data_IF_474849661645
#
_entry.id   IF_474849661645
#
_cell.length_a   1.000
_cell.length_b   1.000
_cell.length_c   1.000
_cell.angle_alpha   90.00
_cell.angle_beta   90.00
_cell.angle_gamma   90.00
#
_symmetry.space_group_name_H-M   'P 1'
#
loop_
_entity.id
_entity.type
_entity.pdbx_description
1 polymer ?
#
# COMPACT_ATOMS: atom_id res chain seq x y z
N UNK A 1 26.69 -30.68 24.56
CA UNK A 1 26.99 -29.46 23.91
C UNK A 1 26.64 -29.04 22.27
N UNK A 2 25.38 -27.83 22.83
CA UNK A 2 24.50 -27.47 22.35
C UNK A 2 24.98 -26.57 21.03
N UNK A 3 24.28 -27.19 19.89
CA UNK A 3 24.92 -25.97 18.63
C UNK A 3 24.57 -24.41 19.24
N UNK A 4 25.18 -23.79 18.11
CA UNK A 4 25.17 -22.40 18.61
C UNK A 4 24.13 -21.78 17.82
N UNK A 5 22.84 -21.06 18.37
CA UNK A 5 21.55 -20.68 18.05
C UNK A 5 22.11 -19.21 16.51
N UNK A 6 21.58 -19.90 15.24
CA UNK A 6 21.95 -18.93 14.21
C UNK A 6 20.88 -17.66 13.79
N UNK A 7 20.07 -17.57 15.04
CA UNK A 7 19.05 -16.47 15.17
C UNK A 7 19.53 -15.50 16.01
N UNK A 8 20.93 -15.59 16.70
CA UNK A 8 20.97 -14.54 17.81
C UNK A 8 22.14 -13.47 16.81
N UNK A 9 22.64 -13.51 15.34
CA UNK A 9 23.04 -12.47 14.94
C UNK A 9 22.13 -11.96 13.47
N UNK A 10 21.26 -12.14 13.64
CA UNK A 10 20.50 -11.18 12.96
C UNK A 10 20.88 -9.18 13.46
N UNK A 11 21.45 -8.87 11.93
CA UNK A 11 21.51 -7.19 12.23
C UNK A 11 19.91 -6.87 12.12
N UNK A 12 19.16 -7.32 11.58
CA UNK A 12 17.65 -6.92 11.95
C UNK A 12 17.03 -6.77 12.85
N UNK A 13 17.61 -7.48 14.14
CA UNK A 13 17.45 -7.25 15.48
C UNK A 13 17.02 -5.81 16.39
N UNK A 14 15.61 -5.29 16.11
CA UNK A 14 14.81 -4.39 16.33
C UNK A 14 15.73 -3.18 16.50
N UNK A 15 16.39 -2.15 15.48
CA UNK A 15 16.85 -0.93 15.35
C UNK A 15 15.31 -0.24 15.88
N UNK A 16 15.26 0.75 16.94
CA UNK A 16 13.74 1.21 17.36
C UNK A 16 13.25 1.95 16.38
N UNK A 17 12.10 1.32 15.58
CA UNK A 17 11.45 2.11 14.80
C UNK A 17 11.21 3.38 15.11
N UNK A 18 11.75 4.26 13.50
CA UNK A 18 11.06 5.79 14.11
C UNK A 18 9.17 5.70 14.17
N UNK A 19 9.10 6.83 15.14
CA UNK A 19 7.28 6.86 15.11
C UNK A 19 7.16 7.23 13.59
N UNK A 20 5.64 6.13 13.44
CA UNK A 20 5.04 6.32 12.59
C UNK A 20 4.91 8.45 12.10
N UNK A 21 4.68 8.57 11.29
CA UNK A 21 4.50 10.07 10.83
C UNK A 21 3.18 10.13 10.31
N UNK A 22 2.81 9.14 9.54
CA UNK A 22 0.99 9.12 9.34
C UNK A 22 0.59 9.34 10.90
N UNK A 23 0.70 9.08 12.25
CA UNK A 23 0.11 8.79 13.43
C UNK A 23 0.10 9.46 14.31
N UNK A 24 1.02 10.66 13.95
CA UNK A 24 0.93 12.05 14.48
C UNK A 24 0.08 12.61 14.46
N UNK A 25 -0.55 12.82 15.45
CA UNK A 25 -2.13 13.81 16.21
C UNK A 25 -3.15 12.46 17.04
N UNK A 26 -3.11 11.45 16.09
CA UNK A 26 -3.95 10.56 16.36
C UNK A 26 -3.72 10.37 17.86
N UNK A 27 -4.48 10.29 18.75
CA UNK A 27 -4.08 9.74 20.52
C UNK A 27 -4.37 8.42 20.75
N UNK A 28 -2.68 8.70 21.65
CA UNK A 28 -2.16 7.39 21.52
C UNK A 28 -3.01 6.30 22.62
N UNK A 29 -3.09 5.23 21.93
CA UNK A 29 -3.19 3.60 22.70
C UNK A 29 -4.23 3.67 23.92
N UNK A 30 -5.66 3.46 23.22
CA UNK A 30 -6.55 3.04 23.99
C UNK A 30 -6.58 1.84 23.99
N UNK A 31 -6.19 0.99 25.32
CA UNK A 31 -6.49 -0.40 26.02
C UNK A 31 -7.96 -0.35 25.96
N UNK A 32 -8.52 -1.70 25.32
CA UNK A 32 -9.92 -1.28 24.92
C UNK A 32 -10.20 -1.45 26.49
N UNK A 33 -11.57 -1.70 27.23
CA UNK A 33 -11.86 -2.37 28.22
C UNK A 33 -11.54 -3.84 28.15
N UNK A 34 -11.56 -4.64 29.53
CA UNK A 34 -11.55 -5.79 29.78
C UNK A 34 -12.73 -6.43 28.54
N UNK A 35 -12.55 -7.58 27.99
CA UNK A 35 -13.11 -8.40 27.00
C UNK A 35 -12.92 -9.78 26.69
N UNK A 36 -14.16 -10.69 26.79
CA UNK A 36 -14.18 -11.48 26.76
C UNK A 36 -14.67 -12.38 25.42
N UNK A 37 -13.60 -13.28 24.28
CA UNK A 37 -13.97 -13.13 22.92
C UNK A 37 -13.94 -14.80 22.98
N UNK A 38 -15.66 -15.12 22.33
CA UNK A 38 -15.71 -16.52 22.07
C UNK A 38 -15.44 -16.83 20.67
N UNK A 39 -14.97 -17.51 20.48
CA UNK A 39 -14.89 -17.79 18.73
C UNK A 39 -15.34 -19.45 18.54
N UNK A 40 -16.39 -18.99 17.78
CA UNK A 40 -17.02 -20.17 16.93
C UNK A 40 -15.89 -20.83 15.96
N UNK A 41 -16.01 -22.39 15.95
CA UNK A 41 -15.19 -22.98 14.75
C UNK A 41 -13.69 -22.61 15.46
N UNK A 42 -13.19 -22.50 16.77
CA UNK A 42 -12.09 -22.66 16.93
C UNK A 42 -10.78 -22.79 16.47
N UNK A 43 -11.33 -24.02 16.10
CA UNK A 43 -10.24 -25.74 15.06
C UNK A 43 -10.59 -25.14 13.56
N UNK A 44 -11.35 -24.07 13.04
CA UNK A 44 -11.59 -24.04 11.78
C UNK A 44 -10.41 -22.88 10.82
N UNK A 45 -10.03 -23.12 9.79
CA UNK A 45 -9.39 -22.32 8.62
C UNK A 45 -9.84 -20.81 9.36
N UNK A 46 -10.59 -20.36 9.16
CA UNK A 46 -11.10 -18.54 9.73
C UNK A 46 -10.28 -18.37 10.78
N UNK A 47 -10.03 -19.06 11.76
CA UNK A 47 -9.54 -18.95 13.05
C UNK A 47 -7.99 -18.88 12.72
N UNK A 48 -7.68 -20.32 12.00
CA UNK A 48 -6.20 -20.41 12.07
C UNK A 48 -5.53 -18.82 11.13
N UNK A 49 -6.41 -18.60 10.14
CA UNK A 49 -5.55 -18.24 9.44
C UNK A 49 -6.05 -16.75 9.42
N UNK A 50 -7.18 -16.07 10.19
CA UNK A 50 -7.25 -14.67 10.17
C UNK A 50 -7.57 -14.00 11.24
N UNK A 51 -8.28 -14.63 12.48
CA UNK A 51 -8.46 -14.23 13.99
C UNK A 51 -7.78 -14.40 14.39
N UNK A 52 -6.67 -15.75 14.87
CA UNK A 52 -5.64 -15.59 15.71
C UNK A 52 -4.25 -14.97 15.31
N UNK A 53 -4.23 -14.54 14.03
CA UNK A 53 -3.15 -13.82 13.26
C UNK A 53 -3.39 -12.37 13.76
N UNK A 54 -4.77 -12.05 13.41
CA UNK A 54 -5.13 -10.85 13.80
C UNK A 54 -4.50 -10.12 15.49
N UNK A 55 -5.20 -11.42 16.71
CA UNK A 55 -5.49 -10.95 17.47
C UNK A 55 -3.77 -11.15 18.14
N UNK A 56 -2.70 -11.74 17.46
CA UNK A 56 -1.84 -11.82 17.61
C UNK A 56 -0.86 -10.83 17.51
N UNK A 57 -1.13 -9.81 16.37
CA UNK A 57 -0.88 -8.38 15.44
C UNK A 57 -1.01 -7.23 16.87
N UNK A 58 -2.58 -7.46 17.24
CA UNK A 58 -2.85 -6.50 18.13
C UNK A 58 -2.44 -6.69 19.55
N UNK A 59 -1.82 -7.91 20.09
CA UNK A 59 -0.85 -8.50 21.20
C UNK A 59 0.42 -7.64 21.35
N UNK A 60 0.56 -8.03 20.15
CA UNK A 60 2.34 -7.46 19.97
C UNK A 60 2.11 -5.83 20.22
N UNK A 61 1.12 -5.17 19.32
CA UNK A 61 1.08 -3.67 19.47
C UNK A 61 0.59 -3.22 20.61
N UNK A 62 0.59 -4.34 21.87
CA UNK A 62 0.17 -3.77 23.46
C UNK A 62 -1.82 -2.93 23.20
N UNK A 63 -2.56 -3.08 22.14
CA UNK A 63 -3.75 -2.69 21.81
C UNK A 63 -4.62 -3.49 22.41
N UNK A 64 -4.31 -4.27 23.05
CA UNK A 64 -4.88 -5.59 23.81
C UNK A 64 -5.02 -4.56 25.15
N UNK A 65 -6.50 -5.27 26.05
CA UNK A 65 -6.35 -5.41 27.31
C UNK A 65 -5.60 -6.67 27.86
N UNK A 66 -4.53 -6.42 29.00
CA UNK A 66 -4.05 -7.57 29.48
C UNK A 66 -4.79 -8.49 30.82
N UNK A 67 -6.48 -8.25 30.43
CA UNK A 67 -7.46 -8.93 30.95
C UNK A 67 -8.39 -9.34 29.88
N UNK A 68 -8.08 -9.41 28.34
CA UNK A 68 -8.50 -10.29 27.32
C UNK A 68 -8.40 -11.58 27.71
N UNK A 69 -9.63 -12.40 27.43
CA UNK A 69 -9.70 -13.94 27.46
C UNK A 69 -10.51 -14.31 25.97
N UNK A 70 -9.84 -15.21 25.64
CA UNK A 70 -10.14 -15.72 23.92
C UNK A 70 -10.71 -17.25 24.78
N UNK A 71 -12.15 -18.10 24.22
CA UNK A 71 -12.73 -18.93 24.30
C UNK A 71 -12.84 -19.49 23.49
N UNK A 72 -12.46 -20.26 22.59
CA UNK A 72 -12.68 -20.95 21.94
C UNK A 72 -13.43 -22.67 21.59
N UNK A 73 -14.49 -22.36 20.93
CA UNK A 73 -15.82 -23.27 20.74
C UNK A 73 -15.26 -24.04 19.36
N UNK A 74 -15.45 -25.22 19.65
CA UNK A 74 -15.26 -26.67 18.44
C UNK A 74 -15.62 -27.70 18.41
N UNK A 75 -16.33 -28.32 17.50
CA UNK A 75 -16.48 -29.87 17.19
C UNK A 75 -15.80 -30.61 17.57
N UNK A 76 -14.35 -30.72 17.07
CA UNK A 76 -12.92 -30.68 17.30
C UNK A 76 -12.44 -30.56 18.50
N UNK A 77 -12.01 -32.11 19.31
CA UNK A 77 -11.50 -31.90 20.61
C UNK A 77 -9.85 -30.86 20.37
N UNK A 78 -9.68 -30.30 21.33
CA UNK A 78 -8.23 -29.67 21.57
C UNK A 78 -7.89 -29.39 22.84
N UNK A 79 -6.78 -29.33 23.28
CA UNK A 79 -6.33 -28.90 24.99
C UNK A 79 -6.16 -27.47 24.88
N UNK A 80 -5.80 -27.16 25.90
CA UNK A 80 -5.84 -25.91 26.17
C UNK A 80 -4.50 -25.34 25.42
N UNK A 81 -3.53 -25.96 25.98
CA UNK A 81 -2.09 -25.90 25.43
C UNK A 81 -1.73 -26.04 24.01
N UNK A 82 -2.49 -26.83 23.10
CA UNK A 82 -2.80 -26.67 21.86
C UNK A 82 -3.13 -25.69 21.51
N UNK A 83 -4.34 -24.93 21.62
CA UNK A 83 -5.32 -23.74 21.75
C UNK A 83 -4.11 -22.56 21.63
N UNK A 84 -3.29 -22.55 22.79
CA UNK A 84 -2.28 -21.82 22.43
C UNK A 84 -1.59 -21.31 21.60
N UNK A 85 -0.83 -22.79 21.91
CA UNK A 85 0.23 -23.06 20.82
C UNK A 85 -0.81 -22.49 19.06
N UNK A 86 -1.44 -22.96 18.46
CA UNK A 86 -1.93 -22.60 17.46
C UNK A 86 -2.06 -21.05 17.27
N UNK A 87 -2.49 -20.27 18.44
CA UNK A 87 -2.72 -18.86 18.64
C UNK A 87 -1.22 -18.27 19.04
N UNK A 88 -0.04 -19.05 19.64
CA UNK A 88 1.28 -18.30 19.04
C UNK A 88 1.95 -18.37 17.55
N UNK A 89 1.83 -19.75 17.28
CA UNK A 89 2.37 -19.80 15.69
C UNK A 89 1.31 -18.79 14.66
N UNK A 90 0.58 -17.91 15.01
CA UNK A 90 0.03 -17.90 13.94
C UNK A 90 0.53 -16.58 12.94
N UNK A 91 1.71 -15.64 13.68
CA UNK A 91 2.22 -15.02 13.31
C UNK A 91 2.70 -14.51 12.06
N UNK A 92 2.18 -14.49 10.54
CA UNK A 92 2.83 -14.12 8.98
C UNK A 92 3.37 -12.92 9.18
N UNK A 93 4.63 -13.37 8.68
CA UNK A 93 5.37 -11.85 7.85
C UNK A 93 4.84 -11.01 7.24
N UNK A 94 4.44 -10.05 7.23
CA UNK A 94 3.18 -8.86 6.13
C UNK A 94 4.07 -8.06 5.93
N UNK A 95 4.61 -7.88 4.45
CA UNK A 95 5.24 -6.93 3.86
C UNK A 95 4.74 -6.23 2.63
N UNK A 96 3.97 -4.82 2.75
CA UNK A 96 3.19 -4.11 2.22
C UNK A 96 4.11 -3.06 1.07
N UNK A 97 3.72 -2.70 0.12
CA UNK A 97 4.79 -1.92 -0.73
C UNK A 97 4.02 -0.71 -1.29
N UNK A 98 4.21 -0.06 -1.29
CA UNK A 98 2.89 1.35 -1.98
C UNK A 98 4.07 2.31 -2.25
N UNK A 99 3.65 2.66 -3.71
CA UNK A 99 4.24 4.46 -3.81
C UNK A 99 3.66 5.24 -3.86
N UNK A 100 1.97 4.94 -3.87
CA UNK A 100 0.99 5.75 -3.07
C UNK A 100 -0.27 4.88 -2.17
N UNK A 101 0.01 6.03 -1.47
CA UNK A 101 -0.71 5.43 0.21
C UNK A 101 -2.07 5.84 -0.10
N UNK A 102 -3.26 4.78 -1.17
CA UNK A 102 -4.35 5.12 -1.36
C UNK A 102 -5.31 5.31 -0.05
N UNK A 103 -5.94 6.24 0.50
CA UNK A 103 -6.47 6.96 1.48
C UNK A 103 -7.33 6.09 2.21
N UNK A 104 -8.07 4.86 2.02
CA UNK A 104 -8.25 3.32 2.95
C UNK A 104 -6.93 2.45 3.40
N UNK A 105 -5.76 2.48 2.33
CA UNK A 105 -4.71 1.33 2.65
C UNK A 105 -4.06 2.32 3.78
N UNK A 106 -3.75 3.60 3.59
CA UNK A 106 -3.67 4.71 4.11
C UNK A 106 -3.61 4.53 5.35
N UNK A 107 -5.12 4.35 5.52
CA UNK A 107 -6.15 4.35 7.20
C UNK A 107 -4.94 3.38 8.00
N UNK A 108 -5.22 1.73 7.23
CA UNK A 108 -4.59 0.12 7.90
C UNK A 108 -3.09 1.04 8.50
N UNK A 109 -2.14 1.44 7.91
CA UNK A 109 -1.26 2.09 8.20
C UNK A 109 -0.93 3.09 9.20
N UNK A 110 -1.71 3.92 9.49
CA UNK A 110 -2.15 5.27 9.74
C UNK A 110 -2.65 4.42 10.86
N UNK A 111 -3.55 4.18 11.38
CA UNK A 111 -4.77 3.98 12.41
C UNK A 111 -3.79 2.14 13.42
N UNK A 112 -2.95 2.22 12.96
CA UNK A 112 -1.73 1.45 13.71
C UNK A 112 -1.67 0.13 13.72
N UNK A 113 -2.19 -0.74 12.34
CA UNK A 113 -2.16 -1.90 12.44
C UNK A 113 -0.61 -2.63 11.44
N UNK A 114 -0.17 -1.63 10.79
CA UNK A 114 1.31 -1.60 10.09
C UNK A 114 2.18 -0.56 10.75
N UNK A 115 3.55 -1.75 10.96
CA UNK A 115 4.56 -0.46 11.00
C UNK A 115 5.42 0.12 9.74
N UNK A 116 5.68 1.08 9.56
CA UNK A 116 6.21 1.88 8.50
C UNK A 116 7.56 2.17 8.35
N UNK A 117 8.05 2.30 7.16
CA UNK A 117 9.74 2.82 6.63
C UNK A 117 9.23 3.28 5.08
N UNK A 118 9.83 4.79 5.28
CA UNK A 118 9.17 5.69 3.88
C UNK A 118 11.13 5.61 3.25
N UNK A 119 11.09 5.28 1.95
CA UNK A 119 11.95 5.40 1.03
C UNK A 119 11.94 6.62 0.68
N UNK A 120 12.49 7.20 0.88
CA UNK A 120 12.28 8.44 0.09
C UNK A 120 13.64 9.52 -0.40
N UNK A 121 14.59 8.89 -0.81
CA UNK A 121 15.72 8.48 -1.82
C UNK A 121 15.33 7.81 -3.06
N UNK A 122 15.77 8.73 -4.27
CA UNK A 122 15.70 8.81 -5.44
C UNK A 122 16.95 7.66 -5.84
N UNK A 123 16.66 6.82 -6.79
CA UNK A 123 17.59 6.17 -7.78
C UNK A 123 18.90 6.92 -8.00
N UNK A 124 20.10 6.56 -7.79
CA UNK A 124 21.52 7.51 -8.34
C UNK A 124 21.05 7.62 -9.82
N UNK A 125 21.05 8.67 -10.31
CA UNK A 125 21.39 9.32 -11.70
C UNK A 125 19.62 9.36 -12.26
N UNK A 126 18.93 9.49 -11.19
CA UNK A 126 17.59 10.18 -11.36
C UNK A 126 17.20 11.52 -12.00
N UNK A 127 16.93 11.68 -13.26
CA UNK A 127 17.33 13.34 -13.40
C UNK A 127 15.49 14.01 -13.00
N UNK A 128 15.08 15.21 -12.12
CA UNK A 128 14.55 15.81 -12.05
C UNK A 128 13.18 15.95 -13.41
N UNK A 129 11.86 15.90 -13.19
CA UNK A 129 10.99 16.15 -14.61
C UNK A 129 10.54 17.15 -14.41
N UNK A 130 10.94 18.00 -15.55
CA UNK A 130 10.69 19.27 -16.24
C UNK A 130 8.82 19.10 -16.69
N UNK A 131 8.12 19.95 -15.40
CA UNK A 131 7.13 20.39 -15.63
C UNK A 131 6.51 21.57 -16.64
N UNK A 132 5.59 22.00 -17.18
CA UNK A 132 5.58 23.18 -17.85
C UNK A 132 4.10 23.15 -18.10
N UNK A 133 3.55 24.49 -17.44
CA UNK A 133 1.56 24.69 -17.41
C UNK A 133 1.81 25.49 -19.14
N UNK A 134 1.11 24.99 -20.57
CA UNK A 134 1.06 25.93 -22.11
C UNK A 134 -0.35 26.45 -21.16
N UNK A 135 -0.06 28.07 -20.96
CA UNK A 135 -1.34 28.85 -20.96
C UNK A 135 -1.99 29.39 -22.02
N UNK A 136 -1.59 28.81 -23.14
CA UNK A 136 -2.51 29.30 -24.34
C UNK A 136 -1.71 28.64 -26.03
N UNK A 137 -2.14 29.18 -27.21
CA UNK A 137 -1.81 28.26 -28.15
C UNK A 137 -0.06 28.45 -28.84
N UNK A 138 0.53 29.56 -28.74
CA UNK A 138 1.58 29.51 -28.75
C UNK A 138 2.25 28.67 -27.97
N UNK A 139 2.33 28.74 -26.06
CA UNK A 139 2.93 27.65 -25.85
C UNK A 139 2.44 26.17 -25.87
N UNK A 140 1.15 26.29 -26.29
CA UNK A 140 0.93 24.37 -26.41
C UNK A 140 1.84 24.08 -28.05
N UNK A 141 1.52 24.83 -28.80
CA UNK A 141 2.73 24.48 -30.12
C UNK A 141 4.25 24.44 -29.71
N UNK A 142 5.05 25.09 -28.69
CA UNK A 142 6.06 24.65 -28.46
C UNK A 142 6.02 23.41 -27.61
N UNK A 143 4.96 23.40 -26.82
CA UNK A 143 4.78 21.91 -26.20
C UNK A 143 5.10 20.99 -26.94
N UNK A 144 4.03 20.86 -28.26
CA UNK A 144 4.23 19.78 -29.26
C UNK A 144 5.40 19.57 -30.26
N UNK A 145 6.33 20.78 -30.34
CA UNK A 145 7.36 20.75 -31.13
C UNK A 145 8.47 19.70 -30.20
N UNK A 146 8.10 19.88 -28.54
CA UNK A 146 8.92 18.97 -27.90
C UNK A 146 8.50 17.99 -27.70
N UNK A 147 7.54 17.58 -27.51
CA UNK A 147 7.05 16.18 -27.82
C UNK A 147 7.72 15.62 -29.39
N UNK A 148 7.38 16.31 -30.74
CA UNK A 148 8.17 15.88 -31.55
C UNK A 148 9.54 15.25 -31.77
N UNK A 149 10.11 16.50 -31.01
CA UNK A 149 11.88 16.74 -30.96
C UNK A 149 12.26 14.81 -30.28
N UNK A 150 11.34 15.04 -28.86
CA UNK A 150 11.54 13.68 -28.33
C UNK A 150 11.30 12.44 -29.12
N UNK A 151 10.13 12.32 -29.48
CA UNK A 151 9.96 11.21 -30.54
C UNK A 151 11.12 11.05 -31.57
N UNK A 152 11.65 12.10 -32.56
CA UNK A 152 12.72 11.86 -33.58
C UNK A 152 14.22 11.36 -33.18
N UNK A 153 14.04 11.48 -31.34
CA UNK A 153 15.31 11.01 -30.68
C UNK A 153 15.00 9.52 -30.40
N UNK A 154 14.25 9.06 -30.62
CA UNK A 154 13.51 7.18 -30.44
C UNK A 154 12.83 7.55 -29.28
N UNK A 155 12.30 8.50 -28.43
CA UNK A 155 11.54 8.45 -27.14
C UNK A 155 10.20 8.32 -27.44
N UNK A 156 9.38 7.70 -25.94
CA UNK A 156 7.95 7.81 -25.83
C UNK A 156 7.48 9.09 -25.67
N UNK A 157 6.25 9.27 -25.81
CA UNK A 157 5.53 10.19 -25.45
C UNK A 157 4.02 9.75 -25.32
N UNK A 158 3.39 10.33 -24.05
CA UNK A 158 2.24 9.40 -23.42
C UNK A 158 1.17 10.85 -23.44
N UNK A 159 -0.05 10.71 -24.12
CA UNK A 159 -1.10 11.66 -23.86
C UNK A 159 -2.25 11.33 -23.27
N UNK A 160 -2.76 11.63 -22.19
CA UNK A 160 -3.75 11.27 -21.19
C UNK A 160 -4.93 12.33 -21.57
N UNK A 161 -6.38 11.21 -21.75
CA UNK A 161 -7.45 11.93 -22.06
C UNK A 161 -8.07 11.36 -20.88
N UNK A 162 -8.58 12.58 -19.96
CA UNK A 162 -9.49 12.08 -19.02
C UNK A 162 -11.16 11.25 -19.54
N UNK A 163 -11.45 11.01 -20.44
CA UNK A 163 -12.52 10.45 -21.19
C UNK A 163 -12.23 9.75 -22.18
N UNK A 164 -12.89 8.46 -21.86
CA UNK A 164 -12.99 7.40 -23.19
C UNK A 164 -13.98 7.30 -24.30
N UNK A 165 -14.96 7.72 -23.69
CA UNK A 165 -15.97 8.56 -24.28
C UNK A 165 -16.79 9.69 -23.93
N UNK A 166 -17.42 10.48 -24.84
CA UNK A 166 -18.32 11.59 -24.55
C UNK A 166 -18.94 11.80 -23.36
N UNK A 167 -19.06 12.74 -22.62
CA UNK A 167 -19.63 13.14 -21.34
C UNK A 167 -19.96 14.90 -21.76
N UNK A 168 -21.12 14.65 -21.11
CA UNK A 168 -21.91 16.41 -20.84
C UNK A 168 -21.37 16.73 -19.40
N UNK A 169 -20.54 16.08 -18.63
CA UNK A 169 -20.19 16.50 -17.17
C UNK A 169 -18.55 16.69 -17.25
N UNK A 170 -18.38 16.49 -18.07
CA UNK A 170 -16.46 17.14 -18.62
C UNK A 170 -16.40 18.08 -19.77
N UNK A 171 -16.26 18.61 -19.96
CA UNK A 171 -15.63 19.87 -20.93
C UNK A 171 -14.21 19.28 -21.40
N UNK A 172 -13.98 18.06 -21.77
CA UNK A 172 -13.16 17.09 -22.68
C UNK A 172 -13.58 16.28 -23.48
N UNK A 173 -12.37 15.91 -24.70
CA UNK A 173 -12.79 15.66 -25.90
C UNK A 173 -12.51 13.90 -25.28
N UNK A 174 -13.33 12.99 -25.80
CA UNK A 174 -13.01 11.72 -25.91
C UNK A 174 -11.74 11.25 -26.33
N UNK A 175 -11.32 10.55 -26.20
CA UNK A 175 -9.28 9.59 -26.04
C UNK A 175 -9.61 9.45 -28.08
N UNK A 176 -11.03 8.73 -28.44
CA UNK A 176 -10.50 8.64 -29.50
C UNK A 176 -10.87 9.54 -30.91
N UNK A 177 -11.46 10.85 -30.57
CA UNK A 177 -12.08 12.12 -31.35
C UNK A 177 -10.26 12.76 -31.12
N UNK A 178 -9.51 12.73 -29.68
CA UNK A 178 -8.46 13.34 -29.62
C UNK A 178 -7.47 12.37 -30.43
N UNK A 179 -7.50 11.65 -30.43
CA UNK A 179 -6.44 10.30 -31.55
C UNK A 179 -6.21 10.54 -32.59
N UNK A 180 -7.79 10.89 -33.41
CA UNK A 180 -7.90 11.36 -34.78
C UNK A 180 -7.31 12.78 -35.40
N UNK A 181 -7.84 13.77 -33.97
CA UNK A 181 -7.24 15.43 -34.52
C UNK A 181 -6.20 15.10 -34.01
N UNK A 182 -5.21 14.43 -33.25
CA UNK A 182 -3.93 14.68 -32.92
C UNK A 182 -3.35 14.01 -33.85
N UNK A 183 -3.36 12.49 -34.50
CA UNK A 183 -3.24 12.27 -35.17
C UNK A 183 -2.95 12.93 -37.19
N UNK A 184 -4.05 13.56 -37.45
CA UNK A 184 -4.14 14.80 -38.46
C UNK A 184 -3.45 15.93 -38.27
N UNK A 185 -3.19 16.29 -37.13
CA UNK A 185 -2.37 17.50 -37.09
C UNK A 185 -1.41 17.27 -35.95
N UNK A 186 -0.97 17.23 -34.84
CA UNK A 186 0.44 17.27 -34.19
C UNK A 186 1.46 16.81 -33.86
N UNK A 187 0.36 15.35 -34.31
CA UNK A 187 1.36 13.83 -34.55
C UNK A 187 1.09 13.46 -35.77
N UNK A 188 1.00 14.17 -36.92
CA UNK A 188 1.07 13.66 -38.08
C UNK A 188 2.51 13.08 -38.42
N UNK A 189 2.51 12.14 -39.42
CA UNK A 189 3.18 11.37 -39.58
C UNK A 189 4.04 10.23 -38.53
N UNK A 190 3.56 10.54 -37.18
CA UNK A 190 4.28 9.73 -35.74
C UNK A 190 3.69 8.07 -35.61
N UNK A 191 3.83 7.23 -35.15
CA UNK A 191 3.23 6.07 -34.95
C UNK A 191 2.73 6.38 -33.77
N UNK A 192 1.11 6.05 -34.07
CA UNK A 192 0.27 6.20 -32.95
C UNK A 192 -0.13 4.92 -32.25
N UNK A 193 -0.55 4.79 -31.29
CA UNK A 193 -0.63 3.05 -30.46
C UNK A 193 -1.74 3.48 -29.22
#
# INVERSE_FOLDING_TARGET
MAAPNPLADNPLAASPLAPNPLAEGLDSQRRGPPLALIIFGASGDLTARKILPALARLATRRALSPALAVVGVARTQMSDDDFRKLAADAVPDVLVMTATPIPRTAAMTVYGDLDTTVLAELPPGRTPVTTVWARGPLEETAAWDRVRAAVSRSQQAYVVCPLVEDSERVQARSATEEFERLGAAELSGLRLG
#
